data_IF_458186072888
#
_entry.id   IF_458186072888
#
_cell.length_a   1.000
_cell.length_b   1.000
_cell.length_c   1.000
_cell.angle_alpha   90.00
_cell.angle_beta   90.00
_cell.angle_gamma   90.00
#
_symmetry.space_group_name_H-M   'P 1'
#
loop_
_entity.id
_entity.type
_entity.pdbx_description
1 polymer ?
#
# COMPACT_ATOMS: atom_id res chain seq x y z
N UNK A 1 -16.21 -46.35 -31.08
CA UNK A 1 -15.08 -46.15 -30.40
C UNK A 1 -14.63 -44.91 -31.66
N UNK A 2 -15.72 -43.49 -31.45
CA UNK A 2 -15.37 -42.47 -32.63
C UNK A 2 -15.00 -41.48 -31.86
N UNK A 3 -14.18 -40.60 -32.79
CA UNK A 3 -13.67 -39.47 -33.08
C UNK A 3 -14.68 -38.30 -33.37
N UNK A 4 -14.90 -37.40 -32.48
CA UNK A 4 -15.18 -36.25 -33.00
C UNK A 4 -14.54 -35.31 -33.61
N UNK A 5 -14.92 -34.76 -35.06
CA UNK A 5 -14.00 -34.22 -36.04
C UNK A 5 -14.78 -32.61 -35.46
N UNK A 6 -13.58 -31.73 -35.80
CA UNK A 6 -13.58 -30.46 -35.88
C UNK A 6 -14.65 -29.94 -36.23
N UNK A 7 -15.61 -28.50 -35.58
CA UNK A 7 -16.64 -28.07 -36.26
C UNK A 7 -15.62 -26.31 -35.98
N UNK A 8 -15.60 -25.84 -37.27
CA UNK A 8 -15.14 -24.36 -37.43
C UNK A 8 -16.66 -23.84 -37.58
N UNK A 9 -16.70 -23.03 -37.15
CA UNK A 9 -18.12 -21.87 -37.32
C UNK A 9 -17.59 -20.80 -38.27
N UNK A 10 -17.50 -20.63 -38.97
CA UNK A 10 -17.90 -19.55 -39.35
C UNK A 10 -18.82 -18.36 -39.09
N UNK A 11 -18.66 -17.21 -38.58
CA UNK A 11 -19.92 -15.93 -38.52
C UNK A 11 -19.32 -15.02 -39.20
N UNK A 12 -19.68 -14.02 -39.65
CA UNK A 12 -20.10 -13.49 -40.96
C UNK A 12 -19.79 -11.93 -40.48
N UNK A 13 -18.73 -11.45 -41.92
CA UNK A 13 -18.70 -10.08 -41.89
C UNK A 13 -20.11 -8.75 -42.05
N UNK A 14 -20.24 -8.29 -41.18
CA UNK A 14 -21.59 -7.09 -41.29
C UNK A 14 -20.96 -5.68 -41.23
N UNK A 15 -20.59 -4.56 -42.41
CA UNK A 15 -20.01 -4.00 -42.23
C UNK A 15 -20.54 -2.14 -41.56
N UNK A 16 -19.95 -1.81 -40.55
CA UNK A 16 -20.25 -0.65 -40.20
C UNK A 16 -19.39 0.57 -40.42
N UNK A 17 -19.91 1.34 -41.94
CA UNK A 17 -18.98 2.92 -42.10
C UNK A 17 -19.19 3.62 -41.03
N UNK A 18 -18.02 4.02 -40.06
CA UNK A 18 -17.67 5.61 -39.21
C UNK A 18 -16.69 6.05 -39.86
N UNK A 19 -16.45 6.60 -40.81
CA UNK A 19 -15.84 7.97 -41.67
C UNK A 19 -15.31 8.93 -40.39
N UNK A 20 -14.44 8.83 -39.25
CA UNK A 20 -13.62 9.66 -38.63
C UNK A 20 -13.36 10.20 -39.42
N UNK A 21 -12.96 11.45 -40.26
CA UNK A 21 -11.65 12.25 -40.10
C UNK A 21 -11.44 12.87 -39.10
N UNK A 22 -9.86 12.54 -39.39
CA UNK A 22 -8.96 13.30 -38.18
C UNK A 22 -7.56 13.48 -38.60
N UNK A 23 -7.90 15.12 -39.32
CA UNK A 23 -6.57 16.05 -39.67
C UNK A 23 -5.54 15.28 -38.98
N UNK A 24 -4.60 14.49 -38.63
CA UNK A 24 -3.01 14.23 -38.37
C UNK A 24 -2.26 15.30 -39.59
N UNK A 25 -1.38 16.41 -38.95
CA UNK A 25 -0.52 17.08 -39.58
C UNK A 25 0.59 16.39 -39.13
N UNK A 26 1.08 15.65 -40.62
CA UNK A 26 2.43 15.32 -40.36
C UNK A 26 3.36 16.34 -40.37
N UNK A 27 4.06 16.03 -38.88
CA UNK A 27 4.65 16.59 -38.56
C UNK A 27 6.41 16.04 -38.66
N UNK A 28 7.18 15.62 -40.14
CA UNK A 28 8.59 15.61 -39.93
C UNK A 28 9.45 15.95 -39.61
N UNK A 29 10.39 15.31 -38.38
CA UNK A 29 11.60 16.06 -37.95
C UNK A 29 11.96 14.68 -36.57
N UNK A 30 13.03 13.57 -36.91
CA UNK A 30 14.24 13.75 -36.73
C UNK A 30 14.96 12.25 -37.17
N UNK A 31 16.02 12.29 -37.64
CA UNK A 31 16.32 10.81 -38.28
C UNK A 31 17.29 10.34 -36.68
N UNK A 32 16.31 9.25 -36.93
CA UNK A 32 16.81 7.97 -35.63
C UNK A 32 17.86 7.58 -36.66
N UNK A 33 19.33 7.57 -36.55
CA UNK A 33 20.24 6.45 -37.16
C UNK A 33 19.40 4.84 -36.68
N UNK A 34 19.66 4.20 -37.84
CA UNK A 34 18.79 3.36 -37.76
C UNK A 34 19.45 2.05 -36.47
N UNK A 35 19.16 1.85 -35.52
CA UNK A 35 19.64 0.82 -34.82
C UNK A 35 19.78 -0.29 -35.81
N UNK A 36 21.34 -0.95 -35.83
CA UNK A 36 21.41 -2.07 -36.63
C UNK A 36 21.17 -2.98 -36.09
N UNK A 37 20.47 -4.06 -36.25
CA UNK A 37 20.37 -5.30 -35.41
C UNK A 37 21.19 -6.15 -35.82
N UNK A 38 22.46 -6.55 -35.15
CA UNK A 38 23.67 -7.54 -35.97
C UNK A 38 22.91 -8.41 -36.24
N UNK A 39 21.61 -9.26 -36.38
CA UNK A 39 21.06 -10.58 -37.15
C UNK A 39 19.27 -10.07 -36.75
N UNK A 40 18.73 -10.22 -37.89
CA UNK A 40 17.25 -10.23 -37.69
C UNK A 40 16.77 -11.48 -38.03
N UNK A 41 15.51 -12.22 -37.34
CA UNK A 41 14.94 -12.73 -37.74
C UNK A 41 13.37 -12.94 -37.97
N UNK A 42 12.69 -12.73 -38.88
CA UNK A 42 11.86 -12.59 -39.52
C UNK A 42 10.84 -13.22 -38.79
N UNK A 43 10.79 -14.60 -38.84
CA UNK A 43 9.79 -15.50 -38.10
C UNK A 43 10.44 -16.71 -36.98
N UNK A 44 10.05 -16.34 -35.94
CA UNK A 44 10.67 -17.11 -34.71
C UNK A 44 10.26 -18.50 -34.65
N UNK A 45 9.32 -18.82 -35.02
CA UNK A 45 8.94 -20.08 -35.04
C UNK A 45 9.88 -21.50 -36.08
N UNK A 46 9.84 -20.62 -37.79
CA UNK A 46 10.23 -21.05 -38.59
C UNK A 46 11.88 -21.32 -38.58
N UNK A 47 12.09 -19.86 -38.15
CA UNK A 47 13.49 -19.98 -37.62
C UNK A 47 14.23 -20.22 -36.50
N UNK A 48 13.37 -20.82 -35.77
CA UNK A 48 13.88 -21.63 -34.54
C UNK A 48 15.26 -22.44 -34.14
N UNK A 49 15.70 -23.07 -35.84
CA UNK A 49 16.98 -24.36 -35.76
C UNK A 49 17.97 -23.45 -36.08
N UNK A 50 17.87 -22.23 -36.73
CA UNK A 50 18.73 -21.16 -37.23
C UNK A 50 19.12 -20.51 -35.83
N UNK A 51 17.98 -19.85 -35.38
CA UNK A 51 18.28 -18.82 -34.31
C UNK A 51 19.21 -19.68 -32.77
N UNK A 52 18.68 -21.09 -32.72
CA UNK A 52 19.82 -21.46 -31.57
C UNK A 52 21.20 -21.94 -32.05
N UNK A 53 21.45 -22.47 -33.72
CA UNK A 53 22.58 -22.53 -34.08
C UNK A 53 23.42 -21.25 -34.38
N UNK A 54 23.08 -19.93 -34.18
CA UNK A 54 23.77 -18.97 -34.73
C UNK A 54 24.55 -17.93 -33.46
N UNK A 55 23.60 -18.67 -32.87
CA UNK A 55 23.79 -17.91 -31.12
C UNK A 55 24.41 -18.81 -29.72
N UNK A 56 24.92 -19.92 -30.49
CA UNK A 56 25.70 -20.83 -29.78
C UNK A 56 26.20 -20.29 -29.10
N UNK A 57 27.05 -20.78 -27.63
CA UNK A 57 28.29 -19.92 -26.78
C UNK A 57 28.21 -18.17 -27.40
N UNK A 58 27.11 -17.81 -27.35
CA UNK A 58 27.38 -16.26 -27.28
C UNK A 58 26.36 -15.46 -26.66
N UNK A 59 27.13 -15.01 -25.64
CA UNK A 59 25.81 -13.37 -24.40
C UNK A 59 25.55 -12.10 -25.48
N UNK A 60 24.75 -11.66 -24.88
CA UNK A 60 24.21 -10.25 -25.47
C UNK A 60 22.94 -10.00 -25.11
N UNK A 61 22.40 -9.33 -26.06
CA UNK A 61 20.90 -7.92 -25.98
C UNK A 61 19.84 -8.51 -27.12
N UNK A 62 19.09 -8.81 -26.74
CA UNK A 62 18.17 -9.62 -27.90
C UNK A 62 16.65 -8.78 -27.49
N UNK A 63 15.97 -8.46 -28.85
CA UNK A 63 14.62 -7.81 -28.85
C UNK A 63 13.77 -8.89 -29.43
N UNK A 64 12.61 -9.35 -28.93
CA UNK A 64 11.44 -9.81 -29.27
C UNK A 64 10.14 -8.41 -30.00
N UNK A 65 9.80 -8.39 -30.93
CA UNK A 65 8.86 -7.91 -31.68
C UNK A 65 7.54 -8.66 -32.06
N UNK A 66 6.52 -8.02 -31.31
CA UNK A 66 5.53 -8.56 -31.91
C UNK A 66 5.10 -8.11 -33.00
N UNK A 67 4.72 -8.82 -34.46
CA UNK A 67 4.27 -8.38 -35.41
C UNK A 67 2.91 -7.78 -35.52
N UNK A 68 2.21 -8.17 -35.08
CA UNK A 68 0.53 -7.86 -34.53
C UNK A 68 0.12 -6.27 -33.88
N UNK A 69 1.20 -6.46 -32.43
CA UNK A 69 0.89 -5.37 -31.54
C UNK A 69 1.42 -4.56 -31.79
N UNK A 70 2.88 -4.78 -32.51
CA UNK A 70 4.39 -3.50 -32.43
C UNK A 70 4.75 -3.49 -30.99
N UNK A 71 4.24 -4.22 -30.43
CA UNK A 71 4.94 -4.55 -28.40
C UNK A 71 6.32 -4.83 -28.47
N UNK A 72 7.69 -4.54 -28.11
CA UNK A 72 8.84 -5.04 -28.08
C UNK A 72 8.87 -5.51 -26.13
N UNK A 73 10.06 -6.70 -26.33
CA UNK A 73 10.36 -7.00 -25.41
C UNK A 73 12.03 -6.75 -25.41
N UNK A 74 12.74 -6.37 -24.18
CA UNK A 74 14.13 -6.39 -24.67
C UNK A 74 14.70 -7.28 -23.37
N UNK A 75 15.89 -8.17 -23.75
CA UNK A 75 15.82 -8.87 -22.68
C UNK A 75 17.43 -9.25 -22.57
N UNK A 76 18.28 -9.47 -21.72
CA UNK A 76 19.75 -10.22 -21.86
C UNK A 76 20.04 -11.56 -21.70
N UNK A 77 20.59 -12.33 -21.98
CA UNK A 77 21.79 -13.37 -21.43
C UNK A 77 22.90 -13.68 -21.61
N UNK A 78 23.02 -14.29 -20.58
CA UNK A 78 24.73 -15.08 -20.87
C UNK A 78 24.98 -16.28 -21.74
N UNK A 79 23.62 -16.89 -22.20
CA UNK A 79 23.80 -17.50 -23.26
C UNK A 79 22.73 -17.62 -23.95
N UNK A 80 22.40 -16.96 -25.33
CA UNK A 80 21.33 -16.80 -26.15
C UNK A 80 20.73 -17.80 -26.37
N UNK A 81 21.63 -18.82 -27.29
CA UNK A 81 20.98 -20.18 -27.57
C UNK A 81 19.95 -21.17 -26.50
N UNK A 82 20.95 -20.68 -25.61
CA UNK A 82 20.17 -21.77 -24.17
C UNK A 82 18.83 -20.96 -23.60
N UNK A 83 18.91 -19.49 -23.62
CA UNK A 83 17.99 -18.59 -23.46
C UNK A 83 16.67 -18.83 -24.59
N UNK A 84 16.83 -19.03 -25.77
CA UNK A 84 15.81 -19.33 -26.71
C UNK A 84 14.93 -20.67 -27.01
N UNK A 85 16.32 -21.67 -26.72
CA UNK A 85 15.70 -22.72 -26.14
C UNK A 85 14.54 -22.89 -24.77
N UNK A 86 15.11 -22.53 -24.06
CA UNK A 86 13.69 -21.86 -22.97
C UNK A 86 12.36 -21.17 -23.87
N UNK A 87 12.60 -20.11 -24.61
CA UNK A 87 11.51 -19.33 -24.86
C UNK A 87 10.49 -20.50 -25.35
N UNK A 88 11.24 -21.18 -26.61
CA UNK A 88 10.76 -21.97 -27.36
C UNK A 88 9.92 -23.49 -26.98
N UNK A 89 10.27 -23.57 -25.75
CA UNK A 89 9.62 -24.62 -24.52
C UNK A 89 8.15 -24.14 -24.14
N UNK A 90 7.22 -24.67 -24.48
CA UNK A 90 6.03 -24.24 -24.13
C UNK A 90 5.86 -24.64 -22.20
N UNK A 91 6.22 -25.91 -21.89
CA UNK A 91 6.42 -26.28 -20.25
C UNK A 91 7.05 -24.88 -19.33
N UNK A 92 8.25 -24.62 -19.80
CA UNK A 92 9.25 -23.90 -19.17
C UNK A 92 8.18 -22.04 -19.62
N UNK A 93 7.55 -21.94 -20.51
CA UNK A 93 6.44 -20.28 -20.99
C UNK A 93 5.66 -20.71 -19.69
N UNK A 94 4.76 -22.01 -19.82
CA UNK A 94 3.74 -21.90 -18.34
C UNK A 94 4.24 -21.87 -17.09
N UNK A 95 4.46 -22.33 -16.81
CA UNK A 95 6.06 -22.63 -15.43
C UNK A 95 6.11 -20.92 -15.08
N UNK A 96 6.40 -19.79 -16.09
CA UNK A 96 7.15 -18.74 -16.00
C UNK A 96 5.41 -17.45 -16.62
N UNK A 97 4.33 -17.63 -16.21
CA UNK A 97 2.76 -17.10 -16.71
C UNK A 97 3.54 -15.32 -15.95
N UNK A 98 3.96 -15.54 -15.07
CA UNK A 98 4.05 -14.18 -14.25
C UNK A 98 5.09 -13.05 -15.23
N UNK A 99 6.00 -13.96 -16.29
CA UNK A 99 6.51 -12.69 -17.11
C UNK A 99 5.28 -12.16 -18.26
N UNK A 100 5.80 -10.71 -18.40
CA UNK A 100 4.95 -10.53 -19.42
C UNK A 100 4.88 -11.07 -21.00
N UNK A 101 6.51 -11.03 -21.49
CA UNK A 101 7.02 -12.05 -22.43
C UNK A 101 6.61 -13.52 -23.09
N UNK A 102 6.29 -13.99 -21.95
CA UNK A 102 6.30 -15.62 -21.88
C UNK A 102 4.12 -15.71 -22.15
N UNK A 103 3.75 -14.27 -21.71
CA UNK A 103 1.88 -14.47 -21.86
C UNK A 103 2.48 -13.95 -23.45
N UNK A 104 2.76 -13.28 -23.84
CA UNK A 104 2.82 -12.71 -24.77
C UNK A 104 3.14 -13.69 -25.83
N UNK A 105 3.72 -14.38 -26.19
CA UNK A 105 4.34 -15.76 -26.67
C UNK A 105 3.39 -16.76 -26.62
N UNK A 106 2.52 -17.12 -25.51
CA UNK A 106 1.40 -18.11 -25.52
C UNK A 106 0.76 -17.16 -26.62
N UNK A 107 0.17 -16.04 -26.05
CA UNK A 107 -1.19 -15.74 -26.65
C UNK A 107 -1.05 -15.49 -28.09
N UNK A 108 -0.05 -14.77 -28.77
CA UNK A 108 -0.32 -14.76 -29.96
C UNK A 108 0.76 -15.51 -30.79
N UNK A 109 0.89 -16.47 -30.07
CA UNK A 109 2.16 -17.72 -30.85
C UNK A 109 3.66 -16.81 -31.65
N UNK A 110 4.54 -18.11 -31.83
CA UNK A 110 5.77 -17.67 -32.28
C UNK A 110 5.78 -17.13 -33.56
N UNK A 111 5.46 -17.35 -34.44
CA UNK A 111 4.92 -17.06 -35.86
C UNK A 111 4.87 -15.70 -35.97
N UNK A 112 4.14 -14.73 -35.09
CA UNK A 112 3.73 -13.51 -34.70
C UNK A 112 4.82 -12.86 -34.08
N UNK A 113 6.04 -13.43 -34.30
CA UNK A 113 6.98 -12.71 -33.55
C UNK A 113 7.99 -12.98 -34.37
N UNK A 114 9.11 -11.57 -34.49
CA UNK A 114 10.56 -11.26 -34.89
C UNK A 114 10.91 -11.40 -34.03
N UNK A 115 12.45 -11.89 -34.25
CA UNK A 115 14.11 -11.74 -32.58
C UNK A 115 14.96 -11.09 -33.39
N UNK A 116 15.40 -10.10 -32.99
CA UNK A 116 16.53 -9.37 -33.26
C UNK A 116 17.80 -9.71 -32.36
N UNK A 117 18.84 -9.55 -32.74
CA UNK A 117 20.35 -9.36 -31.52
C UNK A 117 20.34 -8.32 -31.61
N UNK A 118 20.20 -7.60 -31.00
CA UNK A 118 20.55 -5.70 -30.91
C UNK A 118 22.40 -6.15 -30.48
N UNK A 119 22.93 -6.58 -30.04
CA UNK A 119 24.16 -6.50 -29.79
C UNK A 119 24.90 -7.88 -29.07
N UNK A 120 25.90 -8.34 -29.54
CA UNK A 120 26.58 -9.60 -28.66
C UNK A 120 27.65 -8.95 -27.73
N UNK A 121 27.78 -8.97 -25.95
CA UNK A 121 28.22 -8.11 -25.69
C UNK A 121 28.85 -9.17 -24.37
N UNK A 122 30.06 -8.53 -23.38
CA UNK A 122 30.60 -9.10 -22.56
C UNK A 122 29.69 -9.64 -21.24
N UNK A 123 29.99 -10.75 -20.63
CA UNK A 123 28.82 -10.74 -19.14
C UNK A 123 28.81 -10.14 -18.52
N UNK A 124 30.30 -9.24 -18.15
CA UNK A 124 29.76 -8.28 -17.45
C UNK A 124 29.10 -6.52 -17.71
N UNK A 125 29.24 -6.60 -19.08
CA UNK A 125 28.30 -5.28 -19.58
C UNK A 125 26.88 -5.79 -19.80
N UNK A 126 26.46 -6.43 -19.60
CA UNK A 126 24.93 -7.41 -20.00
C UNK A 126 23.73 -6.03 -19.23
N UNK A 127 24.05 -5.86 -18.54
CA UNK A 127 23.01 -5.04 -17.79
C UNK A 127 23.09 -3.89 -17.86
N UNK A 128 24.53 -3.50 -17.71
CA UNK A 128 24.13 -1.77 -18.44
C UNK A 128 23.65 -1.40 -20.04
N UNK A 129 23.98 -2.59 -20.67
CA UNK A 129 23.62 -2.57 -22.49
C UNK A 129 22.07 -3.25 -22.69
N UNK A 130 21.61 -3.62 -21.39
CA UNK A 130 19.99 -4.06 -21.31
C UNK A 130 19.64 -3.15 -20.96
N UNK A 131 19.92 -2.17 -19.66
CA UNK A 131 19.27 -1.04 -19.62
C UNK A 131 19.35 0.17 -20.74
N UNK A 132 20.54 0.74 -21.15
CA UNK A 132 20.65 1.27 -22.31
C UNK A 132 19.85 0.86 -23.87
N UNK A 133 19.31 -0.11 -24.32
CA UNK A 133 18.39 -0.70 -24.85
C UNK A 133 17.26 -0.37 -24.59
N UNK A 134 16.57 -0.97 -23.36
CA UNK A 134 15.33 -0.33 -22.36
C UNK A 134 14.87 0.81 -22.28
N UNK A 135 16.13 2.02 -22.34
CA UNK A 135 15.98 3.69 -22.19
C UNK A 135 15.51 4.07 -23.41
N UNK A 136 16.11 3.40 -23.87
CA UNK A 136 16.14 4.02 -25.82
C UNK A 136 15.05 3.78 -26.68
N UNK A 137 14.31 2.89 -26.34
CA UNK A 137 12.95 1.27 -27.07
C UNK A 137 12.34 1.81 -25.95
N UNK A 138 11.79 1.97 -24.81
CA UNK A 138 11.02 2.14 -23.83
C UNK A 138 10.37 0.69 -24.14
N UNK A 139 10.68 -0.34 -24.14
CA UNK A 139 9.52 -1.12 -24.38
C UNK A 139 8.38 -1.64 -23.53
N UNK A 140 7.35 -2.13 -23.92
CA UNK A 140 5.98 -2.30 -23.19
C UNK A 140 6.05 -3.97 -22.23
N UNK A 141 6.92 -4.71 -22.89
CA UNK A 141 6.62 -6.04 -22.50
C UNK A 141 7.49 -5.70 -20.82
N UNK A 142 8.12 -4.73 -21.13
CA UNK A 142 9.32 -4.41 -19.70
C UNK A 142 8.63 -3.83 -18.77
N UNK A 143 8.60 -4.88 -17.78
CA UNK A 143 7.68 -4.23 -16.23
C UNK A 143 8.08 -3.96 -15.69
N UNK A 144 9.70 -3.59 -15.53
CA UNK A 144 10.41 -2.83 -14.41
C UNK A 144 11.15 -2.06 -15.12
N UNK A 145 11.29 -0.77 -14.98
CA UNK A 145 12.38 0.20 -15.30
C UNK A 145 13.76 0.26 -14.79
N UNK A 146 14.38 -0.98 -14.27
CA UNK A 146 15.64 -1.20 -14.29
C UNK A 146 15.73 -2.23 -14.35
N UNK A 147 16.97 -2.80 -15.11
CA UNK A 147 17.05 -3.95 -15.73
C UNK A 147 18.04 -4.74 -14.39
N UNK A 148 17.55 -6.00 -14.34
CA UNK A 148 17.68 -6.71 -13.40
C UNK A 148 17.29 -6.25 -11.70
N UNK A 149 16.73 -5.28 -11.73
CA UNK A 149 16.11 -4.97 -10.41
C UNK A 149 14.80 -4.32 -10.42
N UNK A 150 13.87 -4.65 -9.16
CA UNK A 150 12.66 -3.73 -9.19
C UNK A 150 12.35 -2.49 -7.77
N UNK A 151 14.21 -2.26 -7.77
CA UNK A 151 13.76 -1.06 -7.55
C UNK A 151 13.42 0.20 -7.84
N UNK A 152 12.61 1.15 -7.01
CA UNK A 152 12.01 2.19 -7.97
C UNK A 152 10.52 1.88 -8.41
N UNK A 153 10.33 0.49 -8.34
CA UNK A 153 8.76 -0.12 -9.51
C UNK A 153 7.76 0.68 -8.19
N UNK A 154 7.14 1.75 -8.58
CA UNK A 154 5.90 1.92 -7.81
C UNK A 154 4.63 0.69 -8.31
N UNK A 155 4.10 0.25 -6.98
CA UNK A 155 2.74 -0.27 -7.72
C UNK A 155 1.19 0.94 -8.25
N UNK A 156 0.53 0.37 -9.03
CA UNK A 156 -0.35 1.05 -9.41
C UNK A 156 -1.65 1.31 -8.04
N UNK A 157 -2.09 2.64 -7.92
CA UNK A 157 -2.67 2.73 -6.87
C UNK A 157 -4.14 1.37 -6.81
N UNK A 158 -4.58 1.33 -7.67
CA UNK A 158 -5.46 -0.10 -7.87
C UNK A 158 -5.03 -1.00 -7.55
N UNK A 159 -3.43 -1.34 -7.55
CA UNK A 159 -3.07 -2.33 -7.04
C UNK A 159 -2.21 -2.18 -5.32
N UNK A 160 -2.57 -1.05 -4.95
CA UNK A 160 -2.16 -0.68 -3.31
C UNK A 160 -3.49 -1.01 -2.58
N UNK A 161 -4.32 -0.07 -3.53
CA UNK A 161 -6.33 -0.76 -2.96
C UNK A 161 -6.20 -1.86 -2.71
N UNK A 162 -6.12 -2.99 -3.64
CA UNK A 162 -6.46 -4.12 -3.53
C UNK A 162 -5.51 -5.39 -2.60
N UNK A 163 -4.50 -4.76 -2.56
CA UNK A 163 -3.59 -5.40 -0.98
C UNK A 163 -3.93 -4.57 0.02
N UNK A 164 -4.31 -3.45 0.17
CA UNK A 164 -5.28 -2.48 1.30
C UNK A 164 -5.96 -3.74 2.04
N UNK A 165 -7.14 -3.62 0.72
CA UNK A 165 -8.30 -4.65 0.70
C UNK A 165 -7.89 -5.83 1.73
N UNK A 166 -7.21 -6.53 1.13
CA UNK A 166 -6.96 -8.42 1.22
C UNK A 166 -5.93 -8.48 2.73
N UNK A 167 -5.37 -7.41 2.92
CA UNK A 167 -4.74 -7.35 4.44
C UNK A 167 -5.82 -7.12 5.29
N UNK A 168 -6.49 -5.65 5.37
CA UNK A 168 -7.49 -5.49 6.02
C UNK A 168 -8.41 -6.68 6.45
N UNK A 169 -7.84 -6.60 8.30
CA UNK A 169 -8.77 -7.88 9.30
C UNK A 169 -8.05 -8.82 9.43
N UNK A 170 -6.88 -9.22 8.38
CA UNK A 170 -6.03 -10.34 8.66
C UNK A 170 -4.74 -10.74 9.48
N UNK A 171 -4.26 -9.54 10.49
CA UNK A 171 -3.55 -9.12 11.33
C UNK A 171 -4.45 -8.34 12.42
N UNK A 172 -5.80 -8.64 13.12
CA UNK A 172 -6.12 -7.92 13.90
C UNK A 172 -6.19 -9.01 15.08
N UNK A 173 -6.26 -8.94 16.36
CA UNK A 173 -6.22 -8.90 17.68
C UNK A 173 -5.29 -10.45 18.11
N UNK A 174 -5.97 -11.79 17.95
CA UNK A 174 -5.22 -12.47 18.37
C UNK A 174 -4.86 -13.55 16.93
N UNK A 175 -5.37 -12.55 15.62
CA UNK A 175 -4.78 -13.28 14.58
C UNK A 175 -3.11 -12.69 14.48
N UNK A 176 -2.99 -11.75 14.93
CA UNK A 176 -1.64 -11.12 14.85
C UNK A 176 -0.10 -11.90 15.69
N UNK A 177 0.67 -12.55 15.15
CA UNK A 177 1.46 -12.99 15.82
C UNK A 177 2.02 -12.27 17.12
N UNK A 178 1.85 -10.93 17.14
CA UNK A 178 2.00 -9.87 17.69
C UNK A 178 1.59 -9.56 18.78
N UNK A 179 -0.15 -10.35 18.91
CA UNK A 179 -1.01 -10.15 19.73
C UNK A 179 -0.64 -10.75 20.97
N UNK A 180 -1.23 -9.83 22.60
CA UNK A 180 -0.53 -10.42 23.77
C UNK A 180 0.85 -9.85 24.41
N UNK A 181 2.49 -9.57 23.05
CA UNK A 181 3.15 -9.70 23.39
C UNK A 181 3.48 -7.89 24.31
N UNK A 182 4.42 -8.50 24.98
CA UNK A 182 4.96 -6.57 25.77
C UNK A 182 6.02 -6.60 26.00
N UNK A 183 6.44 -5.17 25.60
CA UNK A 183 8.39 -5.17 26.02
C UNK A 183 8.53 -5.69 27.28
N UNK A 184 9.84 -6.33 27.63
CA UNK A 184 10.26 -5.90 28.65
C UNK A 184 10.47 -4.47 29.22
N UNK A 185 10.63 -4.17 30.92
CA UNK A 185 10.74 -2.95 31.24
C UNK A 185 11.25 -2.64 30.94
N UNK A 186 12.78 -3.15 31.04
CA UNK A 186 14.11 -2.27 30.31
C UNK A 186 13.65 -2.00 29.32
N UNK A 187 13.28 -2.83 28.13
CA UNK A 187 12.91 -2.23 26.77
C UNK A 187 12.36 -1.00 26.59
N UNK A 188 11.21 -1.23 27.20
CA UNK A 188 10.74 0.42 27.69
C UNK A 188 11.21 1.07 27.97
N UNK A 189 11.68 0.87 29.20
CA UNK A 189 12.67 2.08 29.87
C UNK A 189 13.74 2.80 28.66
N UNK A 190 14.06 1.83 27.90
CA UNK A 190 15.26 2.36 26.98
C UNK A 190 15.04 3.11 25.62
N UNK A 191 13.81 2.47 25.34
CA UNK A 191 12.74 3.23 24.31
C UNK A 191 12.14 4.28 25.01
N UNK A 192 11.97 4.77 25.98
CA UNK A 192 11.75 6.08 26.72
C UNK A 192 12.56 6.92 26.59
N UNK A 193 13.66 6.49 27.22
CA UNK A 193 14.96 7.10 27.11
C UNK A 193 15.36 7.91 25.56
N UNK A 194 15.28 7.03 24.88
CA UNK A 194 15.70 7.65 23.33
C UNK A 194 14.80 8.21 22.64
N UNK A 195 13.62 8.73 23.48
CA UNK A 195 12.81 9.60 22.54
C UNK A 195 12.33 10.74 23.63
N UNK A 196 12.78 11.12 24.75
CA UNK A 196 13.05 12.02 25.88
C UNK A 196 13.64 13.06 25.22
N UNK A 197 13.28 14.46 26.08
CA UNK A 197 14.51 15.46 25.62
C UNK A 197 14.71 16.01 24.81
N UNK A 198 15.94 16.23 24.69
CA UNK A 198 16.77 16.08 23.31
C UNK A 198 16.97 15.28 22.04
N UNK A 199 16.37 13.81 22.69
CA UNK A 199 16.80 12.45 21.54
C UNK A 199 15.52 12.63 21.06
N UNK A 200 14.23 13.56 21.23
CA UNK A 200 12.89 13.26 21.09
C UNK A 200 13.69 14.17 19.11
N UNK A 201 13.06 13.48 18.15
CA UNK A 201 13.07 14.50 17.20
C UNK A 201 12.40 15.84 16.64
N UNK A 202 11.52 16.09 17.40
CA UNK A 202 10.81 17.56 17.83
C UNK A 202 11.32 17.74 18.64
N UNK A 203 12.24 17.79 19.43
CA UNK A 203 13.15 18.72 20.73
C UNK A 203 13.25 19.77 19.79
N UNK A 204 12.69 21.08 20.52
CA UNK A 204 12.90 22.27 20.22
C UNK A 204 12.49 22.65 19.04
N UNK A 205 11.35 21.64 18.18
CA UNK A 205 10.49 22.52 16.56
C UNK A 205 9.41 22.78 17.88
N UNK A 206 9.17 23.81 16.66
CA UNK A 206 7.48 24.07 16.62
C UNK A 206 6.72 24.08 15.80
N UNK A 207 5.30 24.03 15.37
CA UNK A 207 4.68 23.40 14.06
C UNK A 207 4.19 25.22 13.62
N UNK A 208 4.24 24.97 12.46
CA UNK A 208 3.42 26.02 11.73
C UNK A 208 1.76 26.56 12.39
N UNK A 209 1.86 27.69 11.98
CA UNK A 209 0.19 27.86 11.67
C UNK A 209 -0.77 27.04 11.32
N UNK A 210 -0.28 26.57 10.14
CA UNK A 210 -1.02 26.18 9.08
C UNK A 210 -1.56 25.14 9.80
N UNK A 211 -0.31 24.15 10.34
CA UNK A 211 -0.36 23.03 11.28
C UNK A 211 -0.72 23.03 12.51
N UNK A 212 -1.13 23.73 13.09
CA UNK A 212 -1.86 24.00 14.52
C UNK A 212 -3.15 24.17 13.96
N UNK A 213 -3.67 24.82 12.63
CA UNK A 213 -5.39 24.99 12.86
C UNK A 213 -5.46 23.55 12.16
N UNK A 214 -4.97 23.08 11.28
CA UNK A 214 -5.08 21.64 10.98
C UNK A 214 -5.33 20.69 12.55
N UNK A 215 -4.56 21.06 12.93
CA UNK A 215 -4.27 19.93 14.31
C UNK A 215 -6.05 20.47 14.98
N UNK A 216 -6.26 21.76 15.34
CA UNK A 216 -7.30 22.65 15.94
C UNK A 216 -8.86 21.82 15.06
N UNK A 217 -8.78 21.91 13.73
CA UNK A 217 -10.07 21.47 13.23
C UNK A 217 -10.16 20.35 13.07
N UNK A 218 -9.21 19.20 13.39
CA UNK A 218 -9.13 17.26 13.50
C UNK A 218 -9.62 17.42 15.18
N UNK A 219 -9.56 18.28 16.50
CA UNK A 219 -9.51 18.62 17.41
C UNK A 219 -11.13 18.71 17.88
N UNK A 220 -11.44 20.10 16.90
CA UNK A 220 -13.74 19.85 17.23
C UNK A 220 -13.95 19.12 17.09
N UNK A 221 -15.02 18.77 18.24
CA UNK A 221 -16.11 17.82 18.49
C UNK A 221 -15.21 16.56 19.27
N UNK A 222 -14.44 17.10 19.36
CA UNK A 222 -13.71 15.50 20.35
C UNK A 222 -15.01 15.40 21.22
N UNK A 223 -15.15 14.03 21.25
CA UNK A 223 -16.03 14.20 23.10
C UNK A 223 -15.24 12.83 23.35
N UNK A 224 -15.22 12.63 25.31
CA UNK A 224 -14.74 11.13 25.35
C UNK A 224 -16.02 10.60 25.62
N UNK A 225 -16.09 9.41 25.43
CA UNK A 225 -17.81 8.62 25.80
C UNK A 225 -17.91 8.88 27.45
N UNK A 226 -19.08 8.41 27.94
CA UNK A 226 -20.03 8.60 29.41
C UNK A 226 -18.63 7.27 30.09
N UNK A 227 -18.54 5.93 29.37
CA UNK A 227 -17.49 5.55 30.55
C UNK A 227 -16.07 5.69 30.73
N UNK A 228 -15.40 6.75 29.95
CA UNK A 228 -14.34 7.01 29.71
C UNK A 228 -13.97 8.45 31.00
N UNK A 229 -15.16 9.03 30.42
CA UNK A 229 -15.45 10.67 31.64
C UNK A 229 -15.71 9.39 32.70
N UNK A 230 -16.13 8.84 32.93
CA UNK A 230 -16.66 8.09 34.42
C UNK A 230 -14.96 7.72 34.97
N UNK A 231 -14.58 6.74 34.66
CA UNK A 231 -13.22 6.11 34.76
C UNK A 231 -12.07 7.57 35.36
N UNK A 232 -12.01 8.70 34.32
CA UNK A 232 -11.45 9.79 34.98
C UNK A 232 -11.89 10.46 36.03
N UNK A 233 -13.26 10.53 36.37
CA UNK A 233 -13.86 11.22 37.22
C UNK A 233 -13.55 10.31 38.23
N UNK A 234 -13.50 8.56 38.43
CA UNK A 234 -13.44 7.90 39.33
C UNK A 234 -11.76 7.97 39.88
N UNK A 235 -11.21 8.30 39.24
CA UNK A 235 -9.34 8.42 39.38
C UNK A 235 -8.92 9.46 39.90
N UNK A 236 -9.85 10.81 39.64
CA UNK A 236 -9.20 12.34 39.66
C UNK A 236 -10.17 12.90 40.85
N UNK A 237 -11.87 12.15 40.96
CA UNK A 237 -12.35 12.97 41.27
C UNK A 237 -12.01 12.93 43.11
N UNK A 238 -13.22 14.10 43.62
CA UNK A 238 -12.88 13.68 44.97
C UNK A 238 -14.51 13.29 45.54
N UNK A 239 -14.34 11.66 46.00
CA UNK A 239 -16.20 11.63 46.39
C UNK A 239 -16.68 12.59 47.20
N UNK A 240 -17.82 12.10 47.11
CA UNK A 240 -19.32 12.93 47.66
C UNK A 240 -20.29 12.16 48.25
N UNK A 241 -20.14 12.45 49.63
CA UNK A 241 -21.87 12.56 50.07
C UNK A 241 -22.94 13.19 50.22
N UNK A 242 -23.30 12.86 50.09
CA UNK A 242 -24.92 13.90 50.29
C UNK A 242 -25.86 13.52 51.69
N UNK A 243 -25.78 14.07 52.70
CA UNK A 243 -26.64 13.20 53.85
C UNK A 243 -28.09 14.38 53.99
N UNK A 244 -29.44 13.84 54.19
CA UNK A 244 -30.73 14.61 54.36
C UNK A 244 -31.11 14.47 55.81
N UNK A 245 -31.05 15.91 56.47
CA UNK A 245 -31.84 15.82 57.85
C UNK A 245 -33.14 15.28 57.94
N UNK A 246 -33.60 14.09 58.50
CA UNK A 246 -35.08 13.56 59.22
C UNK A 246 -35.05 13.77 60.76
N UNK A 247 -36.53 14.00 60.58
CA UNK A 247 -37.25 14.90 61.82
C UNK A 247 -36.78 14.00 63.46
N UNK A 248 -36.85 12.68 63.05
CA UNK A 248 -36.72 11.93 64.11
C UNK A 248 -35.35 11.03 64.33
N UNK A 249 -34.02 11.05 63.87
CA UNK A 249 -33.09 10.48 63.56
C UNK A 249 -31.67 10.91 63.29
N UNK A 250 -32.35 12.64 62.98
CA UNK A 250 -30.63 12.85 62.45
C UNK A 250 -30.11 13.07 61.18
N UNK A 251 -28.88 12.71 60.69
CA UNK A 251 -28.94 12.79 58.61
C UNK A 251 -28.57 10.99 58.65
N UNK A 252 -29.43 11.10 57.25
CA UNK A 252 -29.82 9.89 56.51
C UNK A 252 -28.73 10.27 55.04
N UNK A 253 -27.86 9.23 54.63
CA UNK A 253 -27.13 9.11 53.15
C UNK A 253 -28.15 8.72 52.04
N UNK A 254 -28.18 10.33 51.51
CA UNK A 254 -29.24 9.86 50.10
C UNK A 254 -28.43 9.52 48.72
N UNK A 255 -27.00 9.90 49.05
CA UNK A 255 -26.25 9.49 47.93
C UNK A 255 -24.53 9.64 47.90
N UNK A 256 -24.04 8.98 47.07
CA UNK A 256 -22.65 9.00 47.00
C UNK A 256 -22.23 9.48 45.50
N UNK A 257 -21.54 10.68 45.47
CA UNK A 257 -20.57 11.12 44.20
C UNK A 257 -19.29 10.87 43.95
N UNK A 258 -18.87 10.29 42.35
CA UNK A 258 -17.59 10.45 42.09
C UNK A 258 -17.12 12.11 41.95
N UNK A 259 -17.68 12.88 42.18
CA UNK A 259 -17.44 14.37 42.18
C UNK A 259 -17.88 15.07 42.84
N UNK A 260 -17.85 16.42 42.90
CA UNK A 260 -18.28 17.11 43.61
C UNK A 260 -19.37 17.92 42.52
N UNK A 261 -19.07 18.03 41.63
CA UNK A 261 -19.64 18.38 40.21
C UNK A 261 -20.87 17.61 39.44
N UNK A 262 -20.45 16.25 40.22
CA UNK A 262 -22.09 15.21 39.99
C UNK A 262 -23.11 15.17 41.19
N UNK A 263 -22.82 15.45 42.42
CA UNK A 263 -23.29 16.15 43.75
C UNK A 263 -23.89 17.13 43.73
N UNK A 264 -22.99 17.94 43.07
CA UNK A 264 -23.99 19.70 42.92
C UNK A 264 -25.19 19.19 41.71
N UNK A 265 -24.75 18.42 40.30
CA UNK A 265 -25.93 18.51 39.25
C UNK A 265 -26.86 17.63 40.16
N UNK A 266 -26.92 16.90 41.02
CA UNK A 266 -28.00 15.89 41.54
C UNK A 266 -28.45 16.71 42.56
N UNK A 267 -27.98 18.00 42.99
CA UNK A 267 -29.25 18.66 43.93
C UNK A 267 -29.70 20.25 43.26
N UNK A 268 -29.34 20.36 42.03
CA UNK A 268 -29.58 21.46 41.40
C UNK A 268 -28.43 22.69 41.86
N UNK A 269 -27.45 22.35 42.24
CA UNK A 269 -26.73 23.35 43.02
C UNK A 269 -24.95 23.85 42.34
N UNK A 270 -24.30 24.69 42.58
CA UNK A 270 -23.17 24.92 42.23
C UNK A 270 -22.38 24.37 42.90
N UNK A 271 -21.32 24.02 41.70
CA UNK A 271 -20.33 22.66 42.59
C UNK A 271 -19.50 23.67 43.45
N UNK A 272 -19.20 24.95 43.89
CA UNK A 272 -18.67 25.77 44.42
C UNK A 272 -19.43 25.69 46.05
N UNK A 273 -20.70 25.64 46.12
CA UNK A 273 -21.25 25.65 47.11
C UNK A 273 -21.22 23.80 48.03
N UNK A 274 -21.01 23.25 47.72
CA UNK A 274 -21.17 22.33 47.84
C UNK A 274 -19.40 21.89 48.39
N UNK A 275 -18.57 22.64 47.80
CA UNK A 275 -16.86 22.92 48.03
C UNK A 275 -17.30 23.75 49.30
N UNK A 276 -17.74 24.55 49.17
CA UNK A 276 -17.46 25.64 50.34
C UNK A 276 -18.23 24.94 51.88
N UNK A 277 -19.79 23.86 51.44
CA UNK A 277 -19.71 23.57 52.93
C UNK A 277 -19.58 21.98 53.57
N UNK A 278 -19.04 21.26 52.55
CA UNK A 278 -18.36 20.62 52.72
C UNK A 278 -17.06 21.16 53.29
N UNK A 279 -15.88 22.15 53.15
CA UNK A 279 -14.91 22.68 54.03
C UNK A 279 -15.31 23.30 55.56
N UNK A 280 -16.26 23.86 55.07
CA UNK A 280 -17.00 24.43 56.63
C UNK A 280 -17.80 23.87 57.42
N UNK A 281 -18.35 22.73 57.63
CA UNK A 281 -19.45 21.95 57.67
C UNK A 281 -20.03 21.90 58.23
N UNK A 282 -20.84 22.89 57.83
CA UNK A 282 -21.90 23.72 57.75
C UNK A 282 -23.42 22.78 57.09
N UNK A 283 -24.20 23.21 57.64
CA UNK A 283 -25.85 22.38 57.03
C UNK A 283 -26.09 23.31 55.87
N UNK A 284 -26.21 23.18 54.79
CA UNK A 284 -26.90 23.58 53.64
C UNK A 284 -28.32 23.51 53.92
N UNK A 285 -29.20 25.09 53.97
CA UNK A 285 -30.33 25.57 54.17
C UNK A 285 -31.49 24.51 55.02
N UNK A 286 -30.58 24.00 55.98
CA UNK A 286 -30.92 23.19 57.50
C UNK A 286 -31.31 21.93 57.23
N UNK A 287 -30.57 21.24 55.80
CA UNK A 287 -31.46 20.00 55.19
C UNK A 287 -30.46 19.23 54.59
N UNK A 288 -29.12 19.63 54.23
CA UNK A 288 -28.59 19.04 53.39
C UNK A 288 -27.11 18.88 53.82
N UNK A 289 -26.34 18.07 54.51
CA UNK A 289 -24.98 17.73 55.48
C UNK A 289 -23.70 17.36 54.03
N UNK A 290 -22.74 17.80 53.75
CA UNK A 290 -21.89 17.29 52.98
C UNK A 290 -20.74 16.97 53.47
N UNK A 291 -20.21 15.51 52.78
CA UNK A 291 -18.81 15.10 53.34
C UNK A 291 -18.17 15.00 51.94
N UNK A 292 -16.93 14.91 52.10
CA UNK A 292 -16.06 14.55 50.94
C UNK A 292 -14.79 13.99 51.31
N UNK A 293 -14.59 12.83 50.70
CA UNK A 293 -13.00 12.18 51.11
C UNK A 293 -12.24 12.18 49.58
N UNK A 294 -10.84 12.19 49.88
CA UNK A 294 -10.43 12.47 48.94
C UNK A 294 -9.40 11.28 48.32
#
# INVERSE_FOLDING_TARGET
RDVPTQKCFKLELAPSIYKFFYNHRSYSTTSSSPISSVKFYEDAFSMRKLIIKDNKDKSGIYKWTNKITKDIYIGQSISLAKRFIRYFNLSYLKNRETLVISRALIKYGYSNFSLEILEYCDIANLTEREQYYMDKLNPRYNTLKIAGSSSGHKLSEETKTKISKSLKGVYIQEKSALYGRTHTEETKALMSSNNSNENNPFFGKTHSLETKELMRQKALGRKHSEETLLKMSTSRGHLVYIHEKCDSEGFKLIGSFVSIRKAAKFLDISANTVRLYINSGEIFKDRYKFTGER
#
